data_IF_729912162195
#
_entry.id   IF_729912162195
#
_cell.length_a   1.000
_cell.length_b   1.000
_cell.length_c   1.000
_cell.angle_alpha   90.00
_cell.angle_beta   90.00
_cell.angle_gamma   90.00
#
_symmetry.space_group_name_H-M   'P 1'
#
loop_
_entity.id
_entity.type
_entity.pdbx_description
1 polymer ?
#
# COMPACT_ATOMS: atom_id res chain seq x y z
N UNK A 1 17.91 78.26 11.47
CA UNK A 1 17.26 77.32 10.94
C UNK A 1 16.24 78.14 10.37
N UNK A 2 16.63 78.28 8.78
CA UNK A 2 16.23 79.52 8.26
C UNK A 2 14.62 79.11 7.73
N UNK A 3 13.90 80.07 7.86
CA UNK A 3 12.68 79.71 7.37
C UNK A 3 12.37 80.40 6.39
N UNK A 4 13.23 80.60 4.84
CA UNK A 4 13.21 80.59 3.85
C UNK A 4 12.64 79.40 3.01
N UNK A 5 12.73 78.22 3.69
CA UNK A 5 12.85 77.06 2.66
C UNK A 5 11.37 76.69 2.55
N UNK A 6 10.55 77.06 3.29
CA UNK A 6 8.87 77.09 3.59
C UNK A 6 7.97 78.52 2.19
N UNK A 7 9.06 79.11 2.23
CA UNK A 7 8.55 79.98 1.38
C UNK A 7 8.63 79.98 -0.79
N UNK A 8 9.90 78.90 -0.50
CA UNK A 8 9.25 78.70 -1.98
C UNK A 8 8.61 77.19 -2.83
N UNK A 9 7.54 77.97 -3.27
CA UNK A 9 6.76 77.03 -4.13
C UNK A 9 7.17 75.49 -4.62
N UNK A 10 8.38 75.74 -5.38
CA UNK A 10 9.27 74.61 -5.20
C UNK A 10 9.75 73.53 -4.35
N UNK A 11 10.29 74.21 -3.70
CA UNK A 11 10.84 73.35 -2.22
C UNK A 11 9.90 72.53 -1.69
N UNK A 12 8.27 73.36 -1.25
CA UNK A 12 7.42 72.46 -0.85
C UNK A 12 6.91 71.61 -1.46
N UNK A 13 6.90 71.59 -2.93
CA UNK A 13 6.36 70.46 -4.22
C UNK A 13 7.41 69.49 -3.71
N UNK A 14 8.41 69.53 -3.62
CA UNK A 14 10.03 68.62 -3.78
C UNK A 14 9.59 67.92 -1.95
N UNK A 15 9.27 68.69 -1.17
CA UNK A 15 9.58 68.34 -0.04
C UNK A 15 7.98 67.56 0.24
N UNK A 16 6.64 67.34 -0.11
CA UNK A 16 5.25 67.05 -0.29
C UNK A 16 5.84 65.30 -1.38
N UNK A 17 6.40 65.86 -2.27
CA UNK A 17 6.84 64.04 -2.88
C UNK A 17 7.73 63.58 -2.29
N UNK A 18 8.40 63.96 -1.56
CA UNK A 18 9.49 63.25 -0.91
C UNK A 18 8.65 62.67 0.37
N UNK A 19 7.74 62.93 0.84
CA UNK A 19 6.83 62.36 2.09
C UNK A 19 5.51 61.66 1.46
N UNK A 20 4.83 61.94 -0.06
CA UNK A 20 4.15 60.74 -1.00
C UNK A 20 5.23 59.30 -0.69
N UNK A 21 6.56 59.77 -1.44
CA UNK A 21 7.70 58.71 -1.55
C UNK A 21 7.48 57.59 -0.27
N UNK A 22 7.90 58.70 0.46
CA UNK A 22 8.05 58.02 2.10
C UNK A 22 6.73 57.47 2.54
N UNK A 23 5.27 57.76 2.70
CA UNK A 23 4.16 56.91 2.97
C UNK A 23 4.28 55.60 1.64
N UNK A 24 3.95 55.62 0.58
CA UNK A 24 4.38 54.77 -0.42
C UNK A 24 4.67 54.04 -0.14
N UNK A 25 6.68 53.71 0.18
CA UNK A 25 7.09 53.06 0.85
C UNK A 25 6.97 52.23 2.48
N UNK A 26 6.28 53.01 2.98
CA UNK A 26 5.90 52.38 4.55
C UNK A 26 4.69 51.50 4.71
N UNK A 27 4.01 51.73 3.48
CA UNK A 27 2.57 51.27 3.74
C UNK A 27 2.76 49.82 2.60
N UNK A 28 2.66 48.56 3.21
CA UNK A 28 2.51 47.18 2.67
C UNK A 28 1.17 46.44 2.70
N UNK A 29 0.86 46.17 1.60
CA UNK A 29 -0.71 45.19 1.38
C UNK A 29 -0.24 43.65 1.73
N UNK A 30 -0.54 43.41 3.02
CA UNK A 30 -0.47 41.75 2.87
C UNK A 30 -1.92 41.06 2.47
N UNK A 31 -1.47 40.30 1.32
CA UNK A 31 -2.95 39.61 0.68
C UNK A 31 -2.82 37.99 1.86
N UNK A 32 -4.23 37.52 1.75
CA UNK A 32 -4.47 36.50 3.08
C UNK A 32 -3.99 35.39 2.27
N UNK A 33 -3.57 34.95 1.09
CA UNK A 33 -2.99 33.85 0.62
C UNK A 33 -1.30 33.59 1.04
N UNK A 34 -0.65 35.01 1.58
CA UNK A 34 0.70 35.07 2.09
C UNK A 34 0.75 35.51 3.70
N UNK A 35 1.94 34.94 4.09
CA UNK A 35 2.52 35.33 5.29
C UNK A 35 3.64 36.15 5.16
N UNK A 36 4.08 37.21 5.64
CA UNK A 36 4.59 38.15 5.71
C UNK A 36 5.71 38.19 6.88
N UNK A 37 6.89 38.10 6.78
CA UNK A 37 8.19 37.95 7.63
C UNK A 37 8.69 39.23 7.69
N UNK A 38 8.90 40.02 8.91
CA UNK A 38 9.32 41.29 8.91
C UNK A 38 11.07 41.24 9.60
N UNK A 39 12.03 41.37 8.42
CA UNK A 39 13.30 41.58 8.86
C UNK A 39 13.29 42.68 8.93
N UNK A 40 14.37 43.08 10.21
CA UNK A 40 14.87 44.85 10.44
C UNK A 40 16.06 43.92 10.56
N UNK A 41 17.64 45.05 9.54
CA UNK A 41 18.73 44.60 9.78
C UNK A 41 19.04 42.72 9.48
N UNK A 42 18.16 42.27 8.70
CA UNK A 42 18.48 40.66 8.81
C UNK A 42 18.03 40.34 9.54
N UNK A 43 17.64 40.70 11.45
CA UNK A 43 16.99 39.95 12.34
C UNK A 43 15.19 39.74 12.04
N UNK A 44 14.68 38.56 11.99
CA UNK A 44 13.08 38.92 12.13
C UNK A 44 12.94 38.83 13.52
N UNK A 45 11.77 40.24 13.09
CA UNK A 45 11.11 40.69 14.30
C UNK A 45 9.90 40.14 14.51
N UNK A 46 9.47 39.96 13.30
CA UNK A 46 7.55 39.38 13.36
C UNK A 46 7.15 38.78 12.45
N UNK A 47 6.02 38.29 12.68
CA UNK A 47 5.51 37.85 11.52
C UNK A 47 3.92 38.40 11.53
N UNK A 48 3.43 38.77 10.22
CA UNK A 48 2.34 39.21 10.21
C UNK A 48 1.46 38.26 8.86
N UNK A 49 -0.09 37.73 9.20
CA UNK A 49 -1.07 36.70 8.64
C UNK A 49 0.05 35.14 8.20
N UNK A 50 0.07 34.92 10.02
CA UNK A 50 0.63 33.77 10.14
C UNK A 50 0.02 32.64 10.43
N UNK A 51 0.19 31.45 9.84
CA UNK A 51 -0.96 30.58 9.90
C UNK A 51 -1.77 30.20 11.25
N UNK A 52 -2.57 30.03 11.24
CA UNK A 52 -3.39 29.22 12.51
C UNK A 52 -4.71 28.31 12.07
N UNK A 53 -4.55 27.26 12.95
CA UNK A 53 -5.37 25.93 12.98
C UNK A 53 -6.61 26.65 13.14
N UNK A 54 -7.81 26.71 12.79
CA UNK A 54 -9.28 27.21 13.28
C UNK A 54 -9.38 28.66 13.10
N UNK A 55 -8.89 29.15 12.52
CA UNK A 55 -9.06 30.78 12.22
C UNK A 55 -10.16 31.12 11.07
N UNK A 56 -11.02 31.68 11.31
CA UNK A 56 -12.02 32.35 10.73
C UNK A 56 -12.33 33.17 9.69
N UNK A 57 -12.31 32.54 7.85
CA UNK A 57 -11.71 33.33 7.27
C UNK A 57 -12.28 34.88 7.88
N UNK A 58 -11.14 36.08 6.51
CA UNK A 58 -11.53 37.20 7.45
C UNK A 58 -11.16 38.10 8.37
N UNK A 59 -10.66 36.91 9.65
CA UNK A 59 -10.28 37.41 10.81
C UNK A 59 -8.52 37.07 11.24
N UNK A 60 -7.24 37.19 9.87
CA UNK A 60 -6.59 36.81 9.76
C UNK A 60 -5.34 37.44 10.39
N UNK A 61 -5.25 38.64 10.19
CA UNK A 61 -4.10 39.86 10.24
C UNK A 61 -3.58 39.93 8.73
N UNK A 62 -4.57 39.45 7.93
CA UNK A 62 -4.22 40.52 6.40
C UNK A 62 -4.59 41.66 6.68
N UNK A 63 -4.20 42.45 5.67
CA UNK A 63 -4.32 43.78 5.61
C UNK A 63 -3.31 44.84 5.03
N UNK A 64 -3.41 46.21 5.86
CA UNK A 64 -2.58 47.25 5.29
C UNK A 64 -1.78 47.01 6.66
N UNK A 65 -0.30 46.74 6.61
CA UNK A 65 1.11 47.28 7.66
C UNK A 65 1.75 48.59 7.33
N UNK A 66 2.38 48.86 8.41
CA UNK A 66 3.60 49.81 8.43
C UNK A 66 4.91 48.96 8.49
N UNK A 67 5.28 49.43 7.54
CA UNK A 67 6.98 48.91 7.89
C UNK A 67 7.97 50.31 7.56
N UNK A 68 8.80 50.51 8.19
CA UNK A 68 10.13 51.37 8.04
C UNK A 68 10.81 51.33 6.90
N UNK A 69 10.56 52.50 6.44
CA UNK A 69 11.30 52.51 4.84
C UNK A 69 12.78 52.28 4.95
N UNK A 70 13.14 51.88 4.06
CA UNK A 70 14.90 51.59 3.77
C UNK A 70 15.49 50.61 4.74
N UNK A 71 14.63 50.32 6.24
CA UNK A 71 15.47 49.58 7.27
C UNK A 71 14.68 47.91 7.25
N UNK A 72 13.02 47.97 6.89
CA UNK A 72 12.78 46.69 7.37
C UNK A 72 12.29 46.14 6.02
N UNK A 73 12.48 44.86 5.96
CA UNK A 73 12.68 44.04 4.60
C UNK A 73 11.53 43.02 4.87
N UNK A 74 10.50 43.14 3.53
CA UNK A 74 9.14 41.89 4.03
C UNK A 74 9.26 40.68 2.96
N UNK A 75 9.98 39.56 3.53
CA UNK A 75 9.72 38.28 3.19
C UNK A 75 8.32 37.52 3.32
N UNK A 76 7.91 37.45 2.07
CA UNK A 76 6.94 36.97 1.47
C UNK A 76 6.61 34.93 1.74
N UNK A 77 6.17 34.89 2.34
CA UNK A 77 5.51 33.49 2.76
C UNK A 77 4.42 32.62 2.08
N UNK A 78 4.05 31.75 1.73
CA UNK A 78 3.37 31.32 0.47
C UNK A 78 2.05 30.48 2.09
N UNK A 79 0.70 30.92 1.86
CA UNK A 79 0.25 30.37 3.36
C UNK A 79 -0.64 28.99 2.84
N UNK A 80 -0.68 28.69 1.59
CA UNK A 80 -1.34 27.56 0.70
C UNK A 80 -0.27 26.28 1.03
N UNK A 81 -1.01 25.13 0.82
CA UNK A 81 -0.47 24.21 1.01
C UNK A 81 0.04 24.17 -0.12
N UNK A 82 1.88 23.50 -0.49
CA UNK A 82 2.88 23.43 -1.18
C UNK A 82 3.24 22.13 -1.70
N UNK A 83 3.88 21.40 -2.61
CA UNK A 83 4.01 20.17 -3.09
C UNK A 83 5.04 19.74 -2.65
N UNK A 84 5.95 18.51 -2.92
CA UNK A 84 6.93 18.36 -2.65
C UNK A 84 6.86 17.40 -3.75
N UNK A 85 7.30 17.13 -4.65
CA UNK A 85 7.30 15.99 -5.58
C UNK A 85 8.61 14.88 -5.81
N UNK A 86 8.58 13.89 -5.96
CA UNK A 86 9.89 12.76 -6.15
C UNK A 86 9.29 12.01 -7.04
N UNK A 87 9.74 11.56 -7.98
CA UNK A 87 9.54 11.00 -9.41
C UNK A 87 10.91 10.00 -9.29
N UNK A 88 10.36 8.59 -9.94
CA UNK A 88 11.54 7.46 -10.03
C UNK A 88 11.86 6.95 -9.30
N UNK A 89 11.68 7.20 -7.71
CA UNK A 89 12.57 6.70 -6.84
C UNK A 89 12.61 5.02 -6.83
N UNK A 90 14.02 4.62 -6.71
CA UNK A 90 13.97 2.88 -6.45
C UNK A 90 13.49 2.80 -5.47
N UNK A 91 13.20 1.73 -5.24
CA UNK A 91 12.69 1.41 -3.84
C UNK A 91 13.02 -0.20 -3.86
N UNK A 92 13.44 -1.05 -3.20
CA UNK A 92 13.49 -2.85 -2.81
C UNK A 92 12.51 -3.26 -2.09
N UNK A 93 11.47 -3.90 -2.38
CA UNK A 93 10.57 -4.50 -1.33
C UNK A 93 10.84 -5.83 -0.56
N UNK A 94 10.51 -6.63 0.46
CA UNK A 94 10.53 -7.74 0.50
C UNK A 94 10.87 -8.72 0.25
N UNK A 95 9.96 -9.09 -0.95
CA UNK A 95 9.88 -9.37 -2.19
C UNK A 95 11.05 -9.40 -3.12
N UNK A 96 11.46 -8.76 -3.08
CA UNK A 96 13.12 -8.27 -3.84
C UNK A 96 12.59 -8.16 -5.03
N UNK A 97 11.39 -7.65 -5.38
CA UNK A 97 11.01 -6.40 -6.66
C UNK A 97 11.51 -4.92 -6.40
N UNK A 98 12.36 -4.71 -7.62
CA UNK A 98 12.64 -3.31 -8.12
C UNK A 98 11.28 -2.62 -8.46
N UNK A 99 11.40 -1.49 -7.77
CA UNK A 99 10.01 -0.37 -7.85
C UNK A 99 10.52 0.86 -7.93
N UNK A 100 9.76 1.52 -9.42
CA UNK A 100 10.12 2.78 -9.30
C UNK A 100 8.34 3.53 -8.24
N UNK A 101 9.28 4.20 -7.93
CA UNK A 101 7.85 4.65 -7.18
C UNK A 101 7.88 6.43 -7.30
N UNK A 102 6.66 7.13 -7.82
CA UNK A 102 6.59 8.31 -7.74
C UNK A 102 5.80 8.36 -6.45
N UNK A 103 5.79 9.41 -5.54
CA UNK A 103 5.38 10.31 -4.65
C UNK A 103 5.31 12.03 -4.81
N UNK A 104 4.40 12.31 -3.96
CA UNK A 104 3.99 13.58 -3.63
C UNK A 104 4.18 13.80 -2.13
N UNK A 105 4.65 15.08 -1.27
CA UNK A 105 4.19 15.07 -0.18
C UNK A 105 3.65 16.26 -0.33
N UNK A 106 2.56 17.00 0.56
CA UNK A 106 2.24 18.24 0.81
C UNK A 106 2.13 18.75 2.17
N UNK A 107 2.58 20.01 2.14
CA UNK A 107 3.38 20.65 3.43
C UNK A 107 2.27 22.00 3.13
N UNK A 108 2.68 22.94 4.44
CA UNK A 108 1.93 23.97 4.69
C UNK A 108 2.99 24.55 5.58
N UNK A 109 3.62 25.81 5.68
CA UNK A 109 4.04 26.27 6.36
C UNK A 109 2.95 27.12 7.48
N UNK A 110 3.88 26.82 8.82
CA UNK A 110 2.68 26.49 9.93
C UNK A 110 3.74 27.92 11.04
N UNK A 111 5.06 28.06 10.54
CA UNK A 111 5.71 28.97 11.44
C UNK A 111 6.42 29.81 10.40
N UNK A 112 6.47 31.20 9.96
CA UNK A 112 7.52 31.39 8.56
C UNK A 112 8.43 31.87 9.09
N UNK A 113 8.61 32.53 10.34
CA UNK A 113 9.97 33.07 10.89
C UNK A 113 10.99 32.01 10.87
N UNK A 114 10.25 30.56 11.48
CA UNK A 114 11.46 29.62 11.73
C UNK A 114 11.91 29.59 10.24
N UNK A 115 11.12 29.22 9.33
CA UNK A 115 11.31 28.45 8.05
C UNK A 115 12.44 29.54 7.48
N UNK A 116 11.92 30.78 7.72
CA UNK A 116 12.84 31.86 6.75
C UNK A 116 13.99 31.74 7.75
N UNK A 117 14.13 31.58 8.98
CA UNK A 117 15.82 31.65 9.91
C UNK A 117 16.12 30.17 9.25
N UNK A 118 15.39 29.24 8.95
CA UNK A 118 16.28 27.55 9.14
C UNK A 118 16.51 27.23 7.10
N UNK A 119 16.00 27.63 6.58
CA UNK A 119 16.01 27.35 5.25
C UNK A 119 15.93 29.11 4.32
N UNK A 120 15.27 29.75 5.02
CA UNK A 120 15.45 31.27 3.94
C UNK A 120 14.26 30.77 3.02
N UNK A 121 14.01 30.16 2.26
CA UNK A 121 13.04 29.99 1.12
C UNK A 121 11.88 28.46 0.70
N UNK A 122 10.87 28.71 0.61
CA UNK A 122 9.77 27.45 0.93
C UNK A 122 10.54 26.51 -0.30
N UNK A 123 11.34 27.42 -1.40
CA UNK A 123 11.86 26.25 -2.50
C UNK A 123 13.09 25.36 -1.83
N UNK A 124 13.63 26.29 -0.54
CA UNK A 124 14.87 24.95 -0.16
C UNK A 124 14.10 24.14 1.20
N UNK A 125 13.44 24.80 1.73
CA UNK A 125 12.27 23.80 2.55
C UNK A 125 11.98 22.46 1.48
N UNK A 126 11.47 22.52 0.34
CA UNK A 126 10.91 21.14 -0.93
C UNK A 126 12.28 20.23 -0.58
N UNK A 127 13.37 21.36 -1.67
CA UNK A 127 14.68 20.68 -1.95
C UNK A 127 15.49 19.77 -0.47
N UNK A 128 15.67 20.33 0.63
CA UNK A 128 15.92 19.54 1.73
C UNK A 128 14.54 18.55 2.81
N UNK A 129 13.74 18.67 2.21
CA UNK A 129 12.52 17.50 2.27
C UNK A 129 12.67 16.28 1.51
N UNK A 130 12.66 16.64 -0.08
CA UNK A 130 13.03 15.51 -0.67
C UNK A 130 13.59 14.37 -0.98
N UNK A 131 14.96 14.59 -0.93
CA UNK A 131 15.62 12.84 -0.13
C UNK A 131 15.32 12.72 1.29
N UNK A 132 14.78 13.42 2.02
CA UNK A 132 14.39 12.71 3.01
C UNK A 132 12.88 11.87 3.23
N UNK A 133 11.83 12.51 2.31
CA UNK A 133 10.64 11.55 1.41
C UNK A 133 11.32 10.43 0.87
N UNK A 134 12.10 10.45 -0.04
CA UNK A 134 12.82 9.00 -0.49
C UNK A 134 13.22 8.53 0.23
N UNK A 135 13.73 8.45 1.68
CA UNK A 135 14.41 8.00 2.82
C UNK A 135 13.36 7.49 3.08
N UNK A 136 12.19 7.98 3.86
CA UNK A 136 11.49 7.12 4.61
C UNK A 136 10.52 6.45 3.48
N UNK A 137 10.04 6.82 2.32
CA UNK A 137 9.73 6.08 1.22
C UNK A 137 10.35 4.80 1.24
N UNK A 138 12.27 4.49 0.75
CA UNK A 138 12.93 3.49 1.09
C UNK A 138 12.37 2.64 2.13
N UNK A 139 12.81 3.12 3.14
CA UNK A 139 12.39 2.86 4.68
C UNK A 139 10.81 2.18 4.65
N UNK A 140 10.34 2.23 4.61
CA UNK A 140 8.76 1.95 4.84
C UNK A 140 8.40 1.09 3.94
N UNK A 141 8.44 1.80 2.40
CA UNK A 141 8.05 0.44 1.61
C UNK A 141 9.31 -1.13 1.49
N UNK A 142 10.57 -0.97 2.18
CA UNK A 142 11.10 -2.19 2.11
C UNK A 142 11.24 -3.42 3.07
N UNK A 143 10.74 -2.67 4.10
CA UNK A 143 9.64 -3.81 4.98
C UNK A 143 8.00 -4.47 4.67
N UNK A 144 7.90 -3.90 3.68
CA UNK A 144 6.87 -4.63 3.31
C UNK A 144 6.79 -5.34 1.73
N UNK A 145 5.75 -6.36 1.37
CA UNK A 145 5.94 -6.87 0.05
C UNK A 145 4.90 -5.91 -0.84
N UNK A 146 5.06 -5.90 -2.02
CA UNK A 146 3.96 -5.25 -3.38
C UNK A 146 3.05 -5.14 -2.81
N UNK A 147 2.48 -6.25 -2.45
CA UNK A 147 1.29 -6.47 -2.58
C UNK A 147 0.38 -5.94 -1.49
N UNK A 148 1.12 -5.39 -0.06
CA UNK A 148 0.90 -4.48 0.52
C UNK A 148 0.34 -3.61 0.03
N UNK A 149 0.95 -2.55 -0.99
CA UNK A 149 0.76 -1.26 -1.24
C UNK A 149 -0.86 -1.72 -2.56
N UNK A 150 -1.19 -2.52 -2.94
CA UNK A 150 -2.27 -2.79 -3.84
C UNK A 150 -3.29 -3.06 -2.56
N UNK A 151 -3.46 -2.95 -1.31
CA UNK A 151 -4.11 -3.56 -0.20
C UNK A 151 -4.86 -2.15 0.85
N UNK A 152 -5.84 -2.42 1.28
CA UNK A 152 -5.96 -1.48 2.25
C UNK A 152 -4.76 -1.01 3.36
N UNK A 153 -3.85 -1.79 3.39
CA UNK A 153 -2.53 -1.61 4.26
C UNK A 153 -2.26 -0.49 3.94
N UNK A 154 -1.85 0.10 2.72
CA UNK A 154 -1.45 0.63 1.51
C UNK A 154 -1.74 2.57 2.80
N UNK A 155 -2.94 2.27 3.54
CA UNK A 155 -3.23 3.78 4.21
C UNK A 155 -2.15 4.14 5.46
N UNK A 156 -1.80 3.09 6.02
CA UNK A 156 -0.84 2.60 7.60
C UNK A 156 0.60 3.10 6.73
N UNK A 157 1.21 2.47 5.96
CA UNK A 157 2.29 2.66 4.95
C UNK A 157 2.18 4.29 5.07
N UNK A 158 1.43 5.12 4.19
CA UNK A 158 1.77 6.63 4.06
C UNK A 158 1.55 7.09 5.45
N UNK A 159 0.35 6.77 6.23
CA UNK A 159 0.20 7.82 7.98
C UNK A 159 2.00 7.30 8.28
N UNK A 160 2.56 6.52 8.15
CA UNK A 160 4.17 5.94 8.69
C UNK A 160 4.80 6.85 8.33
N UNK A 161 5.35 7.06 6.78
CA UNK A 161 6.06 8.03 5.96
C UNK A 161 5.49 9.23 6.39
N UNK A 162 4.41 9.75 6.39
CA UNK A 162 3.89 10.86 6.75
C UNK A 162 4.50 11.46 8.09
N UNK A 163 4.17 10.43 9.33
CA UNK A 163 4.80 10.90 10.21
C UNK A 163 6.32 11.24 10.93
N UNK A 164 6.91 10.15 10.21
CA UNK A 164 8.70 9.96 9.70
C UNK A 164 8.86 11.65 9.18
N UNK A 165 8.38 12.24 8.21
CA UNK A 165 8.52 12.81 7.40
C UNK A 165 8.16 14.77 8.42
N UNK A 166 6.74 14.92 8.62
CA UNK A 166 6.48 15.77 10.02
C UNK A 166 7.39 15.50 11.02
N UNK A 167 7.88 15.02 11.73
CA UNK A 167 9.23 15.06 12.81
C UNK A 167 10.18 15.88 12.45
N UNK A 168 10.98 15.69 11.00
CA UNK A 168 11.97 16.68 10.59
C UNK A 168 11.34 17.76 10.07
N UNK A 169 10.14 18.08 9.40
CA UNK A 169 9.72 18.74 8.39
C UNK A 169 9.15 20.27 9.76
N UNK A 170 8.94 20.03 10.87
CA UNK A 170 8.76 20.80 11.94
C UNK A 170 9.72 21.55 12.45
N UNK A 171 11.29 21.00 12.14
CA UNK A 171 12.15 21.76 12.35
C UNK A 171 12.57 22.92 11.10
N UNK A 172 11.57 22.90 10.25
CA UNK A 172 11.71 24.08 9.16
C UNK A 172 10.56 24.87 9.30
N UNK A 173 9.69 25.06 10.47
CA UNK A 173 8.83 25.73 10.75
C UNK A 173 7.27 25.45 9.75
N UNK A 174 7.68 23.68 9.07
CA UNK A 174 6.34 23.46 8.40
C UNK A 174 5.74 22.02 8.56
N UNK A 175 4.96 21.75 8.48
CA UNK A 175 4.01 20.71 8.56
C UNK A 175 3.30 19.81 7.64
N UNK A 176 3.91 18.68 7.39
CA UNK A 176 3.56 17.80 6.82
C UNK A 176 1.82 17.30 6.52
N UNK A 177 1.18 17.88 5.43
CA UNK A 177 -0.60 17.36 5.38
C UNK A 177 -0.67 16.61 4.77
N UNK A 178 -0.15 15.62 4.07
CA UNK A 178 -0.22 14.58 3.90
C UNK A 178 0.91 13.74 2.74
N UNK A 179 0.66 12.68 2.53
CA UNK A 179 2.08 11.93 1.74
C UNK A 179 1.49 10.87 0.77
N UNK A 180 1.32 11.00 -0.33
CA UNK A 180 0.85 9.95 -1.29
C UNK A 180 1.74 9.34 -2.22
N UNK A 181 1.99 8.12 -2.60
CA UNK A 181 2.13 7.74 -3.95
C UNK A 181 1.37 8.02 -5.10
N UNK A 182 1.45 8.40 -5.81
CA UNK A 182 1.12 8.65 -7.51
C UNK A 182 1.37 7.06 -8.42
N UNK A 183 2.72 6.52 -8.44
CA UNK A 183 2.70 5.47 -9.03
C UNK A 183 3.87 4.31 -8.93
N UNK A 184 3.58 3.15 -8.73
CA UNK A 184 4.49 1.96 -8.46
C UNK A 184 4.46 1.42 -9.43
N UNK A 185 5.43 1.05 -9.98
CA UNK A 185 5.55 0.41 -11.28
C UNK A 185 7.01 -0.21 -11.19
N UNK A 186 7.21 -1.57 -11.81
CA UNK A 186 8.18 -2.68 -12.38
C UNK A 186 8.85 -2.00 -12.87
N UNK A 187 10.62 -1.89 -12.87
CA UNK A 187 11.29 -1.11 -14.36
C UNK A 187 11.00 -1.63 -15.33
N UNK A 188 10.87 -1.15 -16.49
CA UNK A 188 10.58 -1.54 -17.35
C UNK A 188 11.72 -2.70 -18.51
N UNK A 189 11.76 -3.93 -18.94
CA UNK A 189 12.92 -4.60 -19.33
C UNK A 189 13.36 -5.70 -18.91
N UNK A 190 14.46 -6.22 -18.79
CA UNK A 190 14.27 -7.71 -18.33
C UNK A 190 14.35 -8.13 -16.60
N UNK A 191 14.14 -7.32 -16.15
CA UNK A 191 13.79 -6.95 -14.23
C UNK A 191 12.28 -7.14 -14.48
N UNK A 192 10.99 -6.81 -15.27
CA UNK A 192 9.93 -6.81 -15.37
C UNK A 192 9.53 -8.25 -15.25
N UNK A 193 10.29 -8.76 -16.78
CA UNK A 193 9.68 -10.01 -16.97
C UNK A 193 10.51 -11.46 -15.99
N UNK A 194 11.26 -11.01 -15.35
CA UNK A 194 11.92 -11.99 -14.54
C UNK A 194 10.85 -12.30 -13.30
N UNK A 195 10.43 -10.50 -12.90
CA UNK A 195 9.60 -10.57 -11.94
C UNK A 195 8.35 -11.53 -12.40
N UNK A 196 7.55 -10.98 -13.22
CA UNK A 196 6.33 -12.03 -13.86
C UNK A 196 6.68 -13.56 -13.97
N UNK A 197 7.56 -13.89 -14.95
CA UNK A 197 8.12 -15.09 -14.36
C UNK A 197 8.26 -15.91 -12.64
N UNK A 198 8.75 -15.24 -11.74
CA UNK A 198 8.80 -15.36 -10.54
C UNK A 198 7.27 -15.75 -9.61
N UNK A 199 6.50 -14.63 -10.21
CA UNK A 199 5.00 -14.85 -9.50
C UNK A 199 4.15 -15.26 -10.36
N UNK A 200 4.37 -15.91 -11.67
CA UNK A 200 3.89 -17.24 -12.11
C UNK A 200 4.66 -18.29 -11.84
N UNK A 201 5.23 -18.64 -11.67
CA UNK A 201 6.39 -20.06 -11.33
C UNK A 201 5.26 -19.91 -9.46
N UNK A 202 5.40 -18.83 -8.80
CA UNK A 202 5.18 -19.20 -7.37
C UNK A 202 3.32 -19.55 -7.27
N UNK A 203 2.40 -18.85 -7.80
CA UNK A 203 1.03 -19.15 -8.10
C UNK A 203 1.42 -20.59 -8.70
N UNK A 204 1.76 -20.89 -9.63
CA UNK A 204 1.85 -22.48 -10.06
C UNK A 204 2.21 -23.38 -9.30
N UNK A 205 2.88 -23.47 -8.58
CA UNK A 205 3.52 -24.09 -7.30
C UNK A 205 2.57 -24.08 -5.85
N UNK A 206 1.80 -22.38 -5.80
CA UNK A 206 0.85 -23.06 -4.89
C UNK A 206 -0.28 -23.62 -5.07
N UNK A 207 -0.79 -23.84 -6.42
CA UNK A 207 -2.04 -24.68 -7.07
C UNK A 207 -1.67 -25.62 -7.17
N UNK A 208 -0.03 -26.60 -7.34
CA UNK A 208 0.04 -28.11 -7.20
C UNK A 208 -0.05 -28.27 -5.84
N UNK A 209 0.76 -27.39 -4.77
CA UNK A 209 0.61 -27.53 -3.32
C UNK A 209 -1.00 -27.57 -2.99
N UNK A 210 -1.81 -27.11 -3.25
CA UNK A 210 -3.32 -26.94 -3.19
C UNK A 210 -3.82 -28.29 -3.39
N UNK A 211 -3.34 -28.74 -5.01
CA UNK A 211 -3.86 -29.98 -5.38
C UNK A 211 -3.27 -31.01 -5.05
N UNK A 212 -2.02 -31.08 -4.66
CA UNK A 212 -1.56 -32.58 -3.78
C UNK A 212 -2.22 -32.42 -2.60
N UNK A 213 -2.46 -31.50 -1.92
CA UNK A 213 -2.99 -31.63 -0.50
C UNK A 213 -4.64 -32.14 -0.88
N UNK A 214 -5.53 -31.36 -1.61
CA UNK A 214 -6.69 -32.31 -2.11
C UNK A 214 -6.75 -33.75 -2.54
N UNK A 215 -5.47 -33.79 -3.19
CA UNK A 215 -5.43 -35.53 -3.58
C UNK A 215 -5.28 -36.78 -2.18
N UNK A 216 -4.52 -35.75 -1.52
CA UNK A 216 -3.89 -36.37 -0.22
C UNK A 216 -5.17 -36.82 0.76
N UNK A 217 -5.85 -35.36 0.65
CA UNK A 217 -7.32 -35.46 1.39
C UNK A 217 -8.22 -36.78 0.73
N UNK A 218 -8.39 -36.50 -0.33
CA UNK A 218 -9.09 -37.68 -0.91
C UNK A 218 -9.01 -38.96 -0.83
N UNK A 219 -7.65 -39.32 -0.67
CA UNK A 219 -7.21 -40.49 -0.76
C UNK A 219 -7.06 -41.29 1.29
N UNK A 220 -6.74 -40.46 1.75
CA UNK A 220 -7.24 -40.68 3.59
C UNK A 220 -8.89 -40.65 3.46
N UNK A 221 -9.98 -40.13 2.97
CA UNK A 221 -10.93 -40.57 3.22
C UNK A 221 -11.53 -42.04 2.44
N UNK A 222 -10.82 -42.15 0.78
CA UNK A 222 -11.28 -43.09 0.49
C UNK A 222 -10.88 -44.40 1.19
N UNK A 223 -9.53 -44.32 1.64
CA UNK A 223 -8.87 -45.49 2.67
C UNK A 223 -9.73 -45.50 3.84
N UNK A 224 -9.91 -44.71 4.16
CA UNK A 224 -11.15 -44.81 5.71
C UNK A 224 -12.52 -45.46 5.86
N UNK A 225 -13.00 -45.06 4.30
CA UNK A 225 -14.43 -45.28 3.83
C UNK A 225 -13.92 -47.48 3.35
N UNK A 226 -12.69 -47.17 2.85
CA UNK A 226 -12.33 -48.84 2.55
C UNK A 226 -12.29 -49.95 3.71
N UNK A 227 -11.24 -49.03 4.99
CA UNK A 227 -11.01 -49.57 5.85
C UNK A 227 -12.74 -49.64 6.97
N UNK A 228 -13.45 -48.81 6.78
CA UNK A 228 -14.87 -48.90 7.32
C UNK A 228 -15.83 -50.02 6.90
N UNK A 229 -15.79 -49.92 5.55
CA UNK A 229 -16.46 -51.18 4.82
C UNK A 229 -15.84 -52.84 4.82
N UNK A 230 -14.54 -53.02 5.24
CA UNK A 230 -14.02 -54.07 5.45
C UNK A 230 -14.03 -54.56 6.54
N UNK A 231 -14.49 -53.58 8.36
CA UNK A 231 -14.93 -53.83 9.18
C UNK A 231 -16.23 -54.37 9.33
N UNK A 232 -16.85 -53.92 8.52
CA UNK A 232 -18.47 -54.15 8.57
C UNK A 232 -18.82 -55.76 7.74
N UNK A 233 -17.70 -55.96 6.99
CA UNK A 233 -17.77 -57.30 6.12
C UNK A 233 -17.09 -58.05 6.92
N UNK A 234 -16.33 -58.07 7.93
CA UNK A 234 -15.60 -58.98 8.53
C UNK A 234 -16.84 -59.05 10.10
N UNK A 235 -17.11 -58.42 10.33
CA UNK A 235 -18.23 -58.43 11.49
C UNK A 235 -19.82 -59.39 10.97
N UNK A 236 -20.00 -59.16 9.66
CA UNK A 236 -21.02 -59.66 8.94
C UNK A 236 -20.73 -61.07 8.69
N UNK A 237 -19.35 -61.59 7.95
CA UNK A 237 -18.80 -62.66 8.13
C UNK A 237 -19.23 -63.40 9.52
N UNK A 238 -18.46 -63.12 10.95
CA UNK A 238 -18.25 -63.32 12.21
C UNK A 238 -19.78 -63.84 12.65
N UNK A 239 -20.62 -63.57 12.39
CA UNK A 239 -21.97 -63.74 12.49
C UNK A 239 -22.41 -64.93 11.64
N UNK A 240 -22.29 -65.50 11.10
CA UNK A 240 -22.26 -67.30 9.98
C UNK A 240 -21.33 -66.97 8.78
N UNK A 241 -20.26 -67.47 9.11
CA UNK A 241 -19.32 -67.60 7.99
C UNK A 241 -19.92 -68.70 6.99
N UNK A 242 -20.45 -69.44 6.69
CA UNK A 242 -21.45 -70.28 5.93
C UNK A 242 -21.90 -69.87 5.17
N UNK A 243 -22.99 -69.55 5.70
CA UNK A 243 -23.81 -67.89 4.66
C UNK A 243 -23.21 -67.05 4.04
N UNK A 244 -22.31 -66.54 4.74
CA UNK A 244 -21.54 -65.23 4.05
C UNK A 244 -20.62 -66.08 3.18
N UNK A 245 -19.57 -66.99 3.11
CA UNK A 245 -19.09 -67.55 2.20
C UNK A 245 -19.95 -68.18 0.75
N UNK A 246 -21.47 -68.66 0.66
CA UNK A 246 -22.16 -69.66 0.35
C UNK A 246 -22.64 -67.85 -0.81
N UNK A 247 -23.00 -66.77 -0.13
CA UNK A 247 -23.42 -65.41 -0.43
C UNK A 247 -22.38 -64.76 -1.47
N UNK A 248 -20.72 -64.61 -1.04
CA UNK A 248 -19.85 -64.54 -2.19
C UNK A 248 -19.88 -65.76 -2.91
N UNK A 249 -19.98 -66.38 -3.12
CA UNK A 249 -19.69 -68.21 -4.58
C UNK A 249 -21.13 -67.69 -5.14
N UNK A 250 -22.22 -67.44 -5.00
CA UNK A 250 -23.03 -66.89 -5.26
C UNK A 250 -23.00 -65.59 -5.88
N UNK A 251 -22.33 -64.11 -5.49
CA UNK A 251 -22.23 -63.00 -5.95
C UNK A 251 -20.64 -62.81 -7.18
N UNK A 252 -20.08 -63.59 -6.64
CA UNK A 252 -18.68 -63.89 -7.74
C UNK A 252 -19.49 -64.59 -9.14
N UNK A 253 -19.85 -65.71 -9.01
CA UNK A 253 -20.82 -66.82 -9.79
C UNK A 253 -21.67 -65.51 -10.97
N UNK A 254 -22.64 -64.84 -10.50
CA UNK A 254 -23.33 -63.74 -10.76
C UNK A 254 -22.52 -62.58 -11.67
N UNK A 255 -21.42 -62.00 -10.93
CA UNK A 255 -20.49 -61.17 -11.45
C UNK A 255 -19.40 -61.76 -12.57
N UNK A 256 -19.31 -63.01 -12.63
CA UNK A 256 -18.44 -64.07 -13.40
C UNK A 256 -19.44 -64.43 -14.89
N UNK A 257 -20.33 -64.84 -14.66
CA UNK A 257 -20.96 -65.35 -15.63
C UNK A 257 -22.52 -64.43 -16.23
N UNK A 258 -21.80 -62.99 -16.10
CA UNK A 258 -23.05 -62.24 -16.59
C UNK A 258 -24.54 -62.00 -16.17
N UNK A 259 -24.99 -63.15 -15.00
CA UNK A 259 -26.17 -62.76 -14.85
C UNK A 259 -27.06 -61.47 -14.83
N UNK A 260 -26.57 -60.54 -14.58
CA UNK A 260 -27.21 -58.88 -14.61
C UNK A 260 -27.23 -58.22 -15.81
N UNK A 261 -27.24 -59.02 -17.00
CA UNK A 261 -28.09 -58.55 -18.19
C UNK A 261 -27.02 -57.71 -19.21
N UNK A 262 -26.05 -58.22 -18.81
CA UNK A 262 -24.19 -56.81 -19.72
C UNK A 262 -24.53 -57.84 -21.13
N UNK A 263 -24.85 -57.39 -22.06
CA UNK A 263 -24.87 -57.86 -23.53
C UNK A 263 -23.67 -57.80 -24.19
N UNK A 264 -22.93 -57.54 -23.34
CA UNK A 264 -21.62 -57.30 -24.03
C UNK A 264 -20.02 -58.25 -24.03
N UNK A 265 -20.57 -58.81 -22.67
CA UNK A 265 -19.67 -60.19 -22.13
C UNK A 265 -19.76 -61.60 -23.76
N UNK A 266 -18.93 -61.65 -24.64
CA UNK A 266 -19.10 -62.54 -25.50
C UNK A 266 -18.85 -63.95 -25.32
N UNK A 267 -19.89 -64.54 -25.75
CA UNK A 267 -20.33 -66.14 -25.41
C UNK A 267 -18.84 -67.08 -24.84
N UNK A 268 -18.06 -67.40 -23.85
CA UNK A 268 -17.69 -67.68 -23.68
C UNK A 268 -18.27 -69.16 -22.68
N UNK A 269 -17.96 -70.13 -23.18
CA UNK A 269 -18.54 -71.52 -22.67
C UNK A 269 -17.41 -71.91 -21.50
N UNK A 270 -17.66 -71.87 -20.03
CA UNK A 270 -16.97 -72.53 -19.38
C UNK A 270 -16.81 -73.72 -18.48
N UNK A 271 -16.86 -74.76 -18.91
CA UNK A 271 -17.15 -76.40 -18.10
C UNK A 271 -16.53 -75.97 -17.20
N UNK A 272 -17.36 -76.13 -15.70
CA UNK A 272 -16.34 -76.17 -14.53
C UNK A 272 -17.01 -77.94 -14.22
N UNK A 273 -15.71 -78.27 -13.62
CA UNK A 273 -16.50 -79.74 -12.71
C UNK A 273 -15.87 -79.18 -11.03
N UNK A 274 -16.96 -79.61 -9.95
CA UNK A 274 -17.04 -79.43 -8.47
C UNK A 274 -16.07 -80.50 -8.44
N UNK A 275 -15.56 -81.25 -8.82
CA UNK A 275 -14.08 -82.07 -8.80
C UNK A 275 -12.55 -81.46 -8.89
N UNK A 276 -12.62 -80.32 -9.63
CA UNK A 276 -11.75 -80.00 -10.17
C UNK A 276 -11.68 -78.53 -9.08
N UNK A 277 -12.36 -77.58 -8.70
CA UNK A 277 -12.25 -76.48 -8.15
C UNK A 277 -13.33 -76.53 -6.65
N UNK A 278 -12.18 -76.17 -5.91
CA UNK A 278 -12.72 -76.32 -4.02
C UNK A 278 -14.34 -75.35 -4.00
N UNK A 279 -13.85 -74.07 -4.75
CA UNK A 279 -14.91 -73.03 -4.54
C UNK A 279 -16.29 -73.57 -5.08
N UNK A 280 -16.50 -74.75 -6.03
CA UNK A 280 -17.94 -75.21 -6.22
C UNK A 280 -18.48 -76.27 -5.59
N UNK A 281 -17.48 -76.62 -4.82
CA UNK A 281 -18.53 -77.63 -3.67
C UNK A 281 -19.46 -76.90 -2.89
N UNK A 282 -19.05 -75.79 -2.62
CA UNK A 282 -20.65 -74.92 -1.87
C UNK A 282 -21.68 -75.42 -2.93
N UNK A 283 -21.93 -75.13 -4.03
CA UNK A 283 -23.10 -75.35 -4.99
C UNK A 283 -23.66 -76.36 -4.76
N UNK A 284 -22.91 -77.83 -3.88
CA UNK A 284 -23.70 -79.21 -3.61
C UNK A 284 -23.91 -79.40 -2.54
N UNK A 285 -24.20 -78.41 -1.66
CA UNK A 285 -25.21 -78.31 -0.31
C UNK A 285 -24.69 -79.44 0.63
N UNK A 286 -23.11 -80.25 0.88
CA UNK A 286 -22.82 -80.67 1.63
C UNK A 286 -22.17 -79.77 2.87
N UNK A 287 -22.84 -79.39 3.67
CA UNK A 287 -22.29 -78.75 4.68
C UNK A 287 -22.61 -79.66 5.68
N UNK A 288 -21.33 -80.27 5.73
CA UNK A 288 -20.97 -81.04 7.31
C UNK A 288 -21.15 -79.69 8.76
#
# INVERSE_FOLDING_TARGET
MNASLFRNPMAIGILLLALVVLLANTLVVVPETKQAVILRFQQPIGTVNAWRPNQAFGNTGAGLIAKIPFIDRVVWVDKRVLDIELDNQPVLSTDQLRLQVDAFARFRVVNPLQMVVTAGSEARVADQLRPILGSALRNELGKREFAALLSPERGQVMDNIQAGLDRVARQYGVEIVDVRIRHADLPTGTPLESALRRMGTARRQEALTIEAQGMRQAQIIRADADAQAARVYAESFNKDAQFYDFYRAMQSYRYSFGADGDEKRGGTSIILSPRTNDYLNQFQGQGN
#
